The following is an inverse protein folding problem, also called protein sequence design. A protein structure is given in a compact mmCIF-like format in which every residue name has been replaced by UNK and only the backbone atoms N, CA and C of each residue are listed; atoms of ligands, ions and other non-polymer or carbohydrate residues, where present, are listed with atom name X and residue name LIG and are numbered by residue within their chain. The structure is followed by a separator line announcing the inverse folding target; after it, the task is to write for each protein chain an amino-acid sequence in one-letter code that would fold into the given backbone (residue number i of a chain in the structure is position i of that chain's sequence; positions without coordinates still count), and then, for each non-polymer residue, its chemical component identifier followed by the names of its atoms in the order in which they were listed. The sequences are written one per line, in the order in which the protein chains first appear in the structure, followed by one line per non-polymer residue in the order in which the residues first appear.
data_IF_286483148538
#
_entry.id   IF_286483148538
#
_cell.length_a   1.000
_cell.length_b   1.000
_cell.length_c   1.000
_cell.angle_alpha   90.00
_cell.angle_beta   90.00
_cell.angle_gamma   90.00
#
_symmetry.space_group_name_H-M   'P 1'
#
loop_
_entity.id
_entity.type
_entity.pdbx_description
1 polymer ?
#
# COMPACT_ATOMS: atom_id res chain seq x y z
N UNK A 1 19.77 -67.31 18.02
CA UNK A 1 19.43 -66.23 17.20
C UNK A 1 18.55 -64.76 18.07
N UNK A 2 17.08 -65.50 18.25
CA UNK A 2 15.93 -64.19 18.81
C UNK A 2 16.44 -63.94 20.14
N UNK A 3 17.30 -64.65 21.10
CA UNK A 3 17.88 -64.38 22.15
C UNK A 3 18.68 -63.12 21.95
N UNK A 4 19.59 -63.32 21.57
CA UNK A 4 20.20 -62.50 20.92
C UNK A 4 19.74 -61.03 20.31
N UNK A 5 18.91 -60.92 19.55
CA UNK A 5 18.45 -59.78 18.90
C UNK A 5 17.31 -59.28 19.80
N UNK A 6 17.19 -59.97 21.01
CA UNK A 6 16.25 -59.44 22.12
C UNK A 6 16.98 -58.41 23.04
N UNK A 7 18.54 -58.93 23.19
CA UNK A 7 19.31 -58.69 24.13
C UNK A 7 19.78 -57.45 23.27
N UNK A 8 20.22 -57.45 22.39
CA UNK A 8 20.50 -56.11 21.47
C UNK A 8 19.59 -55.19 21.55
N UNK A 9 18.16 -55.19 20.90
CA UNK A 9 16.97 -54.05 21.46
C UNK A 9 16.85 -54.20 22.67
N UNK A 10 17.60 -54.42 23.70
CA UNK A 10 16.82 -54.19 25.46
C UNK A 10 17.97 -53.18 25.57
N UNK A 11 19.32 -53.65 24.99
CA UNK A 11 20.54 -52.37 25.30
C UNK A 11 20.46 -51.23 24.76
N UNK A 12 19.78 -51.22 23.13
CA UNK A 12 19.98 -50.01 22.67
C UNK A 12 18.36 -49.43 23.13
N UNK A 13 17.46 -49.87 23.65
CA UNK A 13 16.56 -48.77 24.91
C UNK A 13 16.72 -48.74 25.85
N UNK A 14 17.65 -49.38 26.58
CA UNK A 14 18.32 -49.00 27.98
C UNK A 14 19.25 -47.47 27.29
N UNK A 15 20.06 -47.77 26.00
CA UNK A 15 21.16 -46.76 26.01
C UNK A 15 20.34 -45.59 25.48
N UNK A 16 19.05 -45.44 25.00
CA UNK A 16 18.15 -44.64 24.53
C UNK A 16 17.63 -44.22 26.12
N UNK A 17 17.36 -44.76 27.14
CA UNK A 17 16.60 -44.42 28.00
C UNK A 17 17.88 -43.56 28.92
N UNK A 18 19.23 -44.06 29.11
CA UNK A 18 20.30 -43.19 29.79
C UNK A 18 20.59 -42.07 29.03
N UNK A 19 20.20 -42.21 27.67
CA UNK A 19 21.12 -41.31 27.15
C UNK A 19 19.47 -39.89 27.02
N UNK A 20 18.47 -39.83 27.18
CA UNK A 20 17.20 -39.52 27.57
C UNK A 20 17.47 -38.98 28.81
N UNK A 21 17.70 -40.08 29.87
CA UNK A 21 17.50 -39.48 31.48
C UNK A 21 18.70 -38.50 31.36
N UNK A 22 20.40 -38.67 30.61
CA UNK A 22 21.32 -38.03 30.68
C UNK A 22 20.87 -36.16 30.36
N UNK A 23 20.39 -36.58 29.02
CA UNK A 23 19.60 -35.05 28.09
C UNK A 23 18.93 -34.56 29.27
N UNK A 24 17.73 -35.34 30.07
CA UNK A 24 17.12 -34.57 30.96
C UNK A 24 17.90 -34.18 32.14
N UNK A 25 19.02 -34.39 32.69
CA UNK A 25 19.60 -34.09 33.96
C UNK A 25 20.66 -32.97 33.42
N UNK A 26 20.97 -32.97 32.15
CA UNK A 26 21.76 -31.68 31.66
C UNK A 26 20.42 -30.58 31.44
N UNK A 27 19.66 -30.86 30.73
CA UNK A 27 18.91 -29.47 30.32
C UNK A 27 18.28 -29.16 32.12
N UNK A 28 18.15 -30.15 32.87
CA UNK A 28 17.85 -29.50 34.38
C UNK A 28 18.70 -28.78 35.52
N UNK A 29 20.02 -28.96 34.46
CA UNK A 29 21.44 -28.72 35.41
C UNK A 29 21.73 -26.89 35.62
N UNK A 30 22.51 -26.78 36.80
CA UNK A 30 22.42 -25.11 36.99
C UNK A 30 23.51 -25.00 36.04
N UNK A 31 24.70 -25.77 35.86
CA UNK A 31 25.64 -25.53 34.65
C UNK A 31 25.55 -25.20 33.74
N UNK A 32 24.10 -25.50 32.63
CA UNK A 32 23.38 -25.70 31.41
C UNK A 32 22.93 -24.39 31.43
N UNK A 33 22.44 -23.18 32.62
CA UNK A 33 21.82 -22.53 33.23
C UNK A 33 22.91 -21.14 33.23
N UNK A 34 24.20 -21.40 33.77
CA UNK A 34 25.06 -20.56 33.47
C UNK A 34 25.93 -20.38 32.39
N UNK A 35 25.73 -21.71 31.34
CA UNK A 35 26.36 -21.30 30.33
C UNK A 35 25.36 -20.22 29.19
N UNK A 36 24.31 -20.51 29.11
CA UNK A 36 23.15 -19.80 28.89
C UNK A 36 23.18 -18.72 28.72
N UNK A 37 23.51 -18.23 29.94
CA UNK A 37 23.53 -16.62 30.59
C UNK A 37 25.13 -16.24 30.32
N UNK A 38 26.07 -17.16 30.41
CA UNK A 38 27.37 -16.36 30.00
C UNK A 38 27.06 -15.33 29.17
N UNK A 39 28.46 -14.52 29.01
CA UNK A 39 28.83 -13.42 27.78
C UNK A 39 29.08 -14.68 26.72
N UNK A 40 29.82 -15.66 26.77
CA UNK A 40 30.52 -16.53 25.37
C UNK A 40 29.64 -17.00 25.36
N UNK A 41 28.19 -17.66 25.50
CA UNK A 41 27.37 -18.03 25.33
C UNK A 41 26.16 -16.97 24.54
N UNK A 42 25.86 -15.93 24.73
CA UNK A 42 25.58 -14.84 24.29
C UNK A 42 26.08 -13.68 22.89
N UNK A 43 27.88 -13.87 23.23
CA UNK A 43 28.65 -13.54 21.68
C UNK A 43 28.53 -14.50 20.59
N UNK A 44 28.70 -15.83 20.77
CA UNK A 44 28.71 -16.58 19.79
C UNK A 44 26.88 -16.48 19.23
N UNK A 45 25.72 -16.69 19.96
CA UNK A 45 24.46 -16.00 19.26
C UNK A 45 24.93 -14.92 18.73
N UNK A 46 25.26 -14.01 19.09
CA UNK A 46 25.34 -12.33 18.21
C UNK A 46 26.36 -12.61 17.34
N UNK A 47 27.12 -13.79 17.12
CA UNK A 47 27.75 -14.02 15.40
C UNK A 47 26.76 -15.02 14.99
N UNK A 48 26.42 -15.78 15.09
CA UNK A 48 25.41 -16.32 14.19
C UNK A 48 24.20 -15.37 13.95
N UNK A 49 23.45 -14.99 14.53
CA UNK A 49 22.47 -14.01 14.32
C UNK A 49 23.13 -13.52 13.34
N UNK A 50 23.54 -12.68 13.54
CA UNK A 50 24.41 -11.27 12.56
C UNK A 50 24.73 -12.14 11.40
N UNK A 51 25.53 -13.31 11.38
CA UNK A 51 25.13 -14.42 9.83
C UNK A 51 24.25 -14.73 9.20
N UNK A 52 23.50 -15.07 10.28
CA UNK A 52 22.07 -15.51 9.55
C UNK A 52 20.91 -14.56 8.97
N UNK A 53 21.23 -13.42 9.71
CA UNK A 53 20.26 -12.13 9.08
C UNK A 53 21.18 -11.12 8.19
N UNK A 54 22.13 -11.28 7.98
CA UNK A 54 23.42 -10.20 7.13
C UNK A 54 23.41 -9.07 7.95
N UNK A 55 23.38 -8.99 9.24
CA UNK A 55 24.23 -8.18 9.66
C UNK A 55 25.49 -7.84 10.04
N UNK A 56 26.60 -6.46 10.19
CA UNK A 56 27.93 -6.97 10.45
C UNK A 56 27.93 -7.01 11.94
N UNK A 57 27.19 -6.51 12.57
CA UNK A 57 26.97 -6.96 13.92
C UNK A 57 25.43 -6.95 14.88
N UNK A 58 25.45 -7.27 15.65
CA UNK A 58 24.42 -7.58 16.54
C UNK A 58 24.90 -7.63 17.84
N UNK A 59 23.85 -7.14 18.74
CA UNK A 59 23.98 -7.20 20.31
C UNK A 59 22.69 -7.71 20.75
N UNK A 60 22.73 -8.56 22.16
CA UNK A 60 21.57 -8.64 22.92
C UNK A 60 22.32 -8.36 23.87
N UNK A 61 20.55 -7.86 24.76
CA UNK A 61 20.83 -7.57 26.20
C UNK A 61 21.33 -9.35 26.97
N UNK A 62 22.04 -9.47 28.18
CA UNK A 62 22.09 -10.36 28.76
C UNK A 62 20.64 -11.53 28.72
N UNK A 63 21.17 -12.53 28.09
CA UNK A 63 20.60 -13.76 28.11
C UNK A 63 19.89 -14.81 29.83
N UNK A 64 18.49 -14.61 29.54
CA UNK A 64 18.35 -15.11 31.22
C UNK A 64 17.50 -15.94 30.85
N UNK A 65 17.66 -17.88 31.52
CA UNK A 65 16.53 -18.82 31.41
C UNK A 65 15.52 -18.49 32.18
N UNK A 66 14.39 -18.29 31.76
CA UNK A 66 13.50 -18.37 32.71
C UNK A 66 12.99 -19.61 33.30
N UNK A 67 12.82 -20.58 32.09
CA UNK A 67 12.16 -22.10 32.73
C UNK A 67 13.41 -22.86 31.92
N UNK A 68 12.78 -24.37 32.14
CA UNK A 68 13.63 -25.27 31.63
C UNK A 68 13.79 -25.46 30.04
N UNK A 69 13.12 -24.93 29.33
CA UNK A 69 13.17 -24.91 27.72
C UNK A 69 12.94 -23.24 27.50
N UNK A 70 12.63 -22.52 27.90
CA UNK A 70 12.67 -21.07 27.74
C UNK A 70 13.38 -20.08 28.28
N UNK A 71 14.11 -19.03 27.25
CA UNK A 71 15.00 -17.93 27.37
C UNK A 71 14.53 -17.31 27.22
N UNK A 72 15.11 -15.58 28.23
CA UNK A 72 14.78 -14.33 27.53
C UNK A 72 15.65 -13.66 27.48
N UNK A 73 15.54 -12.35 26.77
CA UNK A 73 16.95 -11.41 26.12
C UNK A 73 15.49 -9.83 26.30
N UNK A 74 16.13 -8.95 27.08
CA UNK A 74 15.13 -7.64 27.10
C UNK A 74 15.68 -6.83 25.76
N UNK A 75 16.43 -6.58 25.29
CA UNK A 75 16.27 -6.71 24.08
C UNK A 75 17.92 -7.06 23.13
N UNK A 76 17.69 -7.04 21.33
CA UNK A 76 18.21 -7.18 20.70
C UNK A 76 18.14 -5.94 19.68
N UNK A 77 19.78 -5.79 19.15
CA UNK A 77 19.93 -4.18 18.23
C UNK A 77 20.69 -5.00 17.04
N UNK A 78 20.16 -4.62 15.45
CA UNK A 78 21.06 -4.95 14.77
C UNK A 78 21.27 -3.94 13.69
N UNK A 79 22.46 -3.26 13.24
CA UNK A 79 22.39 -2.35 13.19
C UNK A 79 23.30 -2.44 11.65
N UNK A 80 23.36 -1.40 10.52
CA UNK A 80 24.13 -2.03 9.39
C UNK A 80 23.76 -3.24 8.32
N UNK A 81 22.61 -3.18 8.05
CA UNK A 81 22.55 -4.74 7.32
C UNK A 81 22.33 -4.55 6.12
N UNK A 82 23.40 -5.89 5.52
CA UNK A 82 23.78 -5.97 4.15
C UNK A 82 22.32 -6.52 3.09
N UNK A 83 21.35 -6.72 2.94
CA UNK A 83 20.34 -7.36 2.46
C UNK A 83 18.86 -5.93 2.92
N UNK A 84 18.04 -7.01 2.70
CA UNK A 84 16.96 -6.19 2.76
C UNK A 84 16.22 -5.29 4.10
N UNK A 85 16.92 -5.96 5.24
CA UNK A 85 17.17 -5.17 6.45
C UNK A 85 17.87 -4.28 6.47
N UNK A 86 17.98 -3.25 6.94
CA UNK A 86 18.89 -2.29 7.43
C UNK A 86 19.32 -2.11 8.48
N UNK A 87 17.76 -2.29 9.75
CA UNK A 87 17.96 -2.06 11.10
C UNK A 87 16.93 -2.74 11.46
N UNK A 88 17.59 -3.73 12.81
CA UNK A 88 16.43 -4.57 13.52
C UNK A 88 16.83 -4.49 14.83
N UNK A 89 15.74 -3.81 15.68
CA UNK A 89 15.35 -3.44 17.05
C UNK A 89 14.46 -3.98 17.56
N UNK A 90 14.82 -4.92 18.60
CA UNK A 90 13.57 -5.86 19.23
C UNK A 90 13.28 -5.42 20.46
N UNK A 91 12.38 -5.61 21.92
CA UNK A 91 12.47 -5.92 22.96
C UNK A 91 11.58 -6.80 23.52
N UNK A 92 11.70 -7.40 24.51
CA UNK A 92 11.03 -8.67 25.25
C UNK A 92 10.64 -9.90 24.81
N UNK A 93 12.17 -10.20 24.67
CA UNK A 93 12.17 -11.56 23.05
C UNK A 93 12.58 -12.88 24.26
N UNK A 94 11.50 -13.25 24.14
CA UNK A 94 11.17 -15.01 24.45
C UNK A 94 11.72 -16.05 23.78
N UNK A 95 12.23 -17.51 23.62
CA UNK A 95 12.12 -18.32 23.04
C UNK A 95 12.10 -19.41 23.40
N UNK A 96 11.18 -20.20 23.27
CA UNK A 96 11.02 -21.71 23.60
C UNK A 96 11.77 -22.75 22.67
N UNK A 97 12.77 -23.47 23.15
CA UNK A 97 13.69 -24.32 22.77
C UNK A 97 13.05 -25.67 23.02
N UNK A 98 13.05 -26.47 21.57
CA UNK A 98 12.28 -28.24 21.64
C UNK A 98 13.56 -29.04 21.55
N UNK A 99 13.82 -29.38 22.83
CA UNK A 99 15.20 -31.00 23.00
C UNK A 99 14.84 -31.79 21.55
N UNK A 100 13.75 -32.00 21.46
CA UNK A 100 13.87 -33.34 20.58
C UNK A 100 14.26 -32.93 19.04
N UNK A 101 14.12 -31.15 18.54
CA UNK A 101 15.29 -30.71 17.49
C UNK A 101 16.81 -31.53 17.39
N UNK A 102 17.55 -32.11 18.83
CA UNK A 102 18.73 -32.64 18.63
C UNK A 102 18.36 -33.93 18.36
N UNK A 103 17.81 -34.59 18.41
CA UNK A 103 17.73 -35.85 18.39
C UNK A 103 17.61 -36.05 16.36
N UNK A 104 17.20 -34.97 15.64
CA UNK A 104 17.11 -34.97 14.19
C UNK A 104 18.22 -33.50 13.64
N UNK A 105 19.18 -33.34 14.51
CA UNK A 105 20.25 -32.66 14.38
C UNK A 105 19.34 -31.29 13.50
N UNK A 106 18.61 -30.65 14.53
CA UNK A 106 18.05 -28.96 14.26
C UNK A 106 17.74 -28.48 15.65
N UNK A 107 18.17 -26.70 15.94
CA UNK A 107 17.90 -26.54 16.84
C UNK A 107 16.55 -25.71 16.35
N UNK A 108 16.04 -26.37 16.65
CA UNK A 108 14.50 -26.15 16.91
C UNK A 108 13.46 -25.17 18.11
N UNK A 109 12.43 -24.19 17.85
CA UNK A 109 11.87 -23.27 18.76
C UNK A 109 10.76 -23.78 18.79
N UNK A 110 9.59 -23.93 19.30
CA UNK A 110 8.70 -24.15 19.11
C UNK A 110 7.39 -23.32 19.18
N UNK A 111 7.92 -21.92 19.79
CA UNK A 111 7.23 -20.76 20.05
C UNK A 111 8.93 -19.37 20.14
N UNK A 112 8.73 -17.98 19.43
CA UNK A 112 9.67 -16.84 19.29
C UNK A 112 8.64 -15.90 19.68
N UNK A 113 8.70 -15.33 21.16
CA UNK A 113 7.71 -14.11 21.19
C UNK A 113 8.41 -12.70 21.13
N UNK A 114 8.14 -11.84 20.70
CA UNK A 114 8.21 -10.10 20.47
C UNK A 114 7.80 -9.34 21.15
N UNK A 115 7.87 -8.78 22.37
CA UNK A 115 6.70 -7.71 23.24
C UNK A 115 6.81 -6.57 22.06
N UNK A 116 7.71 -6.15 21.24
CA UNK A 116 8.04 -4.90 19.83
C UNK A 116 9.14 -4.85 19.47
N UNK A 117 8.73 -4.81 18.58
CA UNK A 117 9.81 -4.11 17.30
C UNK A 117 9.76 -3.27 16.01
N UNK A 118 10.97 -2.65 15.97
CA UNK A 118 11.34 -1.76 14.91
C UNK A 118 11.99 -2.11 13.63
N UNK A 119 11.91 -2.47 12.85
CA UNK A 119 12.21 -3.13 11.39
C UNK A 119 12.49 -1.65 10.51
N UNK A 120 13.93 -1.48 9.79
CA UNK A 120 13.90 -0.73 8.71
C UNK A 120 13.97 -1.50 7.70
N UNK A 121 13.64 -1.44 6.02
CA UNK A 121 13.94 -2.20 5.28
C UNK A 121 14.39 -1.13 4.28
N UNK A 122 15.51 -1.70 3.39
CA UNK A 122 15.98 -0.72 1.90
C UNK A 122 15.74 -2.02 1.31
N UNK A 123 16.22 -1.22 -0.13
CA UNK A 123 16.17 -1.53 -1.42
C UNK A 123 17.76 -2.02 -2.12
N UNK A 124 18.42 -3.45 -1.86
CA UNK A 124 19.44 -3.63 -2.13
C UNK A 124 19.26 -4.22 -3.79
N UNK A 125 20.59 -4.52 -4.03
CA UNK A 125 21.09 -5.30 -5.33
C UNK A 125 21.37 -6.84 -5.10
N UNK A 126 20.38 -7.54 -5.40
CA UNK A 126 20.78 -8.81 -4.44
C UNK A 126 22.32 -9.66 -5.53
N UNK A 127 23.37 -9.77 -5.11
CA UNK A 127 24.29 -10.43 -5.22
C UNK A 127 24.53 -11.82 -4.83
N UNK A 128 24.26 -13.31 -5.63
CA UNK A 128 24.33 -14.01 -4.94
C UNK A 128 25.95 -14.58 -3.81
N UNK A 129 25.71 -14.69 -2.85
CA UNK A 129 26.63 -14.70 -2.36
C UNK A 129 27.31 -16.54 -2.49
N UNK A 130 28.29 -16.51 -2.52
CA UNK A 130 28.72 -18.01 -3.08
C UNK A 130 28.84 -18.82 -0.84
N UNK A 131 27.93 -20.28 -1.08
CA UNK A 131 28.28 -21.09 -0.03
C UNK A 131 29.34 -21.46 0.50
N UNK A 132 30.35 -21.07 1.39
CA UNK A 132 31.37 -21.37 1.93
C UNK A 132 31.41 -22.69 2.12
N UNK A 133 32.27 -23.71 1.94
CA UNK A 133 32.36 -25.21 2.14
C UNK A 133 32.37 -25.65 3.48
N UNK A 134 31.13 -26.63 4.06
CA UNK A 134 31.48 -26.85 5.55
C UNK A 134 32.64 -27.05 5.67
N UNK A 135 33.19 -27.25 7.00
CA UNK A 135 34.64 -27.81 7.40
C UNK A 135 33.55 -29.07 8.45
N UNK A 136 34.88 -30.29 7.55
CA UNK A 136 34.96 -31.53 8.40
C UNK A 136 33.81 -31.95 9.12
N UNK A 137 33.98 -30.99 10.45
CA UNK A 137 33.07 -31.58 11.80
C UNK A 137 31.54 -30.79 11.51
N UNK A 138 31.07 -30.57 10.58
CA UNK A 138 30.10 -29.93 10.53
C UNK A 138 28.87 -31.17 10.49
N UNK A 139 29.43 -32.43 10.28
CA UNK A 139 28.70 -33.74 10.64
C UNK A 139 28.29 -33.71 11.99
N UNK A 140 28.75 -33.10 13.04
CA UNK A 140 28.31 -32.93 14.71
C UNK A 140 27.80 -31.89 14.94
N UNK A 141 27.26 -30.83 13.84
CA UNK A 141 26.65 -29.83 14.21
C UNK A 141 24.95 -29.86 13.83
N UNK A 142 24.31 -29.15 14.46
CA UNK A 142 22.74 -29.50 13.95
C UNK A 142 23.00 -28.46 12.21
N UNK A 143 22.13 -28.85 11.69
CA UNK A 143 21.95 -29.04 10.09
C UNK A 143 20.94 -27.42 9.84
N UNK A 144 20.05 -26.93 10.76
CA UNK A 144 19.43 -26.02 10.15
C UNK A 144 18.48 -25.37 11.78
N UNK A 145 18.43 -24.25 11.73
CA UNK A 145 17.32 -23.69 12.79
C UNK A 145 15.91 -23.59 12.47
N UNK A 146 14.98 -24.31 12.87
CA UNK A 146 13.66 -24.22 12.42
C UNK A 146 12.92 -23.46 13.79
N UNK A 147 12.20 -22.61 13.47
CA UNK A 147 11.35 -21.85 14.22
C UNK A 147 9.78 -22.29 13.63
N UNK A 148 9.15 -22.73 14.31
CA UNK A 148 8.13 -22.71 14.47
C UNK A 148 6.55 -22.01 14.37
N UNK A 149 7.16 -20.35 14.49
CA UNK A 149 6.29 -19.16 14.96
C UNK A 149 7.15 -18.19 15.54
N UNK A 150 6.75 -17.34 14.96
CA UNK A 150 6.94 -16.22 15.78
C UNK A 150 6.11 -15.17 15.52
N UNK A 151 5.51 -14.86 17.03
CA UNK A 151 4.43 -13.75 17.08
C UNK A 151 5.13 -12.01 18.07
N UNK A 152 4.64 -11.13 17.21
CA UNK A 152 4.98 -9.86 17.70
C UNK A 152 4.46 -8.85 17.80
N UNK A 153 3.45 -8.44 19.24
CA UNK A 153 2.33 -7.33 19.38
C UNK A 153 2.24 -6.36 18.79
N UNK A 154 3.88 -5.25 18.68
CA UNK A 154 3.67 -4.43 18.12
C UNK A 154 5.24 -4.52 17.11
N UNK A 155 4.65 -4.83 15.98
CA UNK A 155 5.73 -3.96 15.18
C UNK A 155 5.49 -3.10 14.43
N UNK A 156 7.13 -2.47 14.25
CA UNK A 156 7.09 -1.01 13.43
C UNK A 156 7.77 -1.71 11.86
N UNK A 157 6.97 -1.30 10.63
CA UNK A 157 7.75 -2.10 9.47
C UNK A 157 7.72 -0.58 8.78
N UNK A 158 9.65 -0.14 8.94
CA UNK A 158 9.58 0.71 7.79
C UNK A 158 10.18 0.86 6.76
N UNK A 159 10.24 1.65 5.68
CA UNK A 159 10.50 2.29 4.35
C UNK A 159 10.98 3.00 4.09
N UNK A 160 11.58 3.29 3.19
CA UNK A 160 11.98 4.79 2.77
C UNK A 160 10.79 4.66 0.87
N UNK A 161 10.50 5.47 0.67
CA UNK A 161 9.55 5.41 -0.86
C UNK A 161 9.30 7.02 -1.31
N UNK A 162 10.17 7.17 -2.33
CA UNK A 162 10.15 8.27 -2.84
C UNK A 162 11.26 9.65 -2.16
N UNK A 163 12.31 8.63 -1.25
CA UNK A 163 12.99 9.85 -0.28
C UNK A 163 12.45 9.92 1.22
N UNK A 164 10.77 10.02 1.39
CA UNK A 164 9.90 9.65 2.58
C UNK A 164 10.31 8.39 3.42
N UNK A 165 9.84 8.59 4.63
CA UNK A 165 9.45 7.10 5.20
C UNK A 165 8.30 6.55 4.98
N UNK A 166 7.65 5.82 4.99
CA UNK A 166 6.98 4.74 4.88
C UNK A 166 6.93 3.59 5.50
N UNK A 167 5.60 3.47 6.50
CA UNK A 167 5.60 2.11 7.15
C UNK A 167 4.30 1.83 7.61
N UNK A 168 4.33 -0.02 8.10
CA UNK A 168 3.18 -0.07 8.88
C UNK A 168 3.67 0.38 10.66
N UNK A 169 2.84 1.02 11.37
CA UNK A 169 3.12 0.96 12.97
C UNK A 169 1.91 0.53 13.69
N UNK A 170 2.45 -0.42 15.12
CA UNK A 170 1.63 -0.91 15.88
C UNK A 170 0.97 -2.30 15.48
N UNK A 171 1.26 -2.62 14.07
CA UNK A 171 1.31 -3.77 13.82
C UNK A 171 1.04 -5.24 14.75
N UNK A 172 0.08 -6.07 14.83
CA UNK A 172 0.48 -7.21 15.15
C UNK A 172 0.90 -8.47 14.27
N UNK A 173 2.34 -8.89 14.98
CA UNK A 173 2.90 -9.59 13.58
C UNK A 173 3.47 -11.12 13.55
N UNK A 174 2.31 -12.10 13.23
CA UNK A 174 2.71 -13.54 13.16
C UNK A 174 3.38 -13.93 12.11
N UNK A 175 4.83 -14.78 12.26
CA UNK A 175 5.65 -15.38 11.00
C UNK A 175 4.98 -16.84 11.22
N UNK A 176 5.16 -17.31 10.18
CA UNK A 176 5.13 -19.06 10.33
C UNK A 176 5.58 -19.31 9.50
N UNK A 177 6.77 -20.76 9.28
CA UNK A 177 7.29 -21.19 7.88
C UNK A 177 6.25 -21.75 7.11
N UNK A 178 6.83 -21.41 6.19
CA UNK A 178 6.27 -21.83 4.90
C UNK A 178 6.91 -22.44 3.90
N UNK A 179 7.47 -24.14 4.40
CA UNK A 179 8.49 -24.82 3.38
C UNK A 179 10.04 -24.24 4.10
N UNK A 180 11.03 -23.93 2.77
CA UNK A 180 12.61 -22.93 3.47
C UNK A 180 11.75 -21.34 3.99
N UNK A 181 10.59 -21.19 3.07
CA UNK A 181 10.31 -19.69 3.39
C UNK A 181 9.66 -19.38 4.64
N UNK A 182 8.93 -17.73 4.63
CA UNK A 182 7.83 -17.85 5.58
C UNK A 182 6.95 -16.90 5.07
N UNK A 183 5.53 -17.11 5.75
CA UNK A 183 4.85 -16.25 5.58
C UNK A 183 4.18 -15.46 6.69
N UNK A 184 4.11 -14.16 6.48
CA UNK A 184 3.87 -12.91 7.48
C UNK A 184 2.04 -12.80 7.38
N UNK A 185 1.67 -12.80 8.36
CA UNK A 185 0.49 -12.50 8.67
C UNK A 185 0.14 -10.96 9.37
N UNK A 186 -0.44 -9.47 9.28
CA UNK A 186 -0.29 -8.44 10.27
C UNK A 186 -1.37 -7.95 10.45
N UNK A 187 -1.93 -8.10 11.46
CA UNK A 187 -3.24 -7.42 11.60
C UNK A 187 -2.88 -6.13 12.77
N UNK A 188 -3.99 -5.28 12.64
CA UNK A 188 -4.24 -4.03 13.49
C UNK A 188 -2.71 -3.31 12.85
N UNK A 189 -3.09 -1.78 13.44
CA UNK A 189 -1.56 -1.33 13.14
C UNK A 189 -2.33 0.03 12.06
N UNK A 190 -0.97 0.96 11.79
CA UNK A 190 -1.38 2.20 10.51
C UNK A 190 -0.29 2.28 9.24
N UNK A 191 -1.40 2.02 8.52
CA UNK A 191 -0.25 2.31 6.98
C UNK A 191 0.04 4.00 7.52
N UNK A 192 1.35 4.20 7.23
CA UNK A 192 1.63 5.95 6.74
C UNK A 192 2.45 5.89 5.29
N UNK A 193 2.23 6.87 5.14
CA UNK A 193 3.05 6.81 3.93
C UNK A 193 2.95 8.53 3.13
N UNK A 194 3.92 9.07 2.15
CA UNK A 194 3.57 10.59 2.17
C UNK A 194 2.52 10.77 0.55
N UNK A 195 2.58 9.58 -0.33
CA UNK A 195 0.99 9.77 -0.93
C UNK A 195 -0.33 9.52 -0.74
N UNK A 196 -0.62 8.85 0.15
CA UNK A 196 -1.91 8.61 0.40
C UNK A 196 -2.17 8.88 1.95
N UNK A 197 -3.58 9.57 2.72
CA UNK A 197 -3.58 9.41 4.12
C UNK A 197 -3.19 8.18 4.84
N UNK A 198 -3.35 8.65 6.37
CA UNK A 198 -2.94 7.58 6.63
C UNK A 198 -4.41 6.23 7.20
N UNK A 199 -3.98 4.97 6.99
CA UNK A 199 -5.06 4.13 6.87
C UNK A 199 -4.63 2.78 8.12
N UNK A 200 -5.76 2.73 8.55
CA UNK A 200 -5.88 1.54 9.57
C UNK A 200 -5.21 -0.13 8.51
N UNK A 201 -4.63 -0.85 8.94
CA UNK A 201 -4.59 -2.06 8.56
C UNK A 201 -5.74 -2.82 9.58
N UNK A 202 -6.31 -3.80 8.64
CA UNK A 202 -7.00 -4.74 9.61
C UNK A 202 -6.32 -6.11 9.11
N UNK A 203 -6.14 -6.23 8.18
CA UNK A 203 -5.04 -7.75 7.73
C UNK A 203 -4.35 -7.11 6.93
N UNK A 204 -3.45 -8.06 6.88
CA UNK A 204 -2.29 -8.14 5.59
C UNK A 204 -1.78 -9.65 5.92
N UNK A 205 -1.54 -10.58 4.84
CA UNK A 205 -1.48 -11.68 4.32
C UNK A 205 -0.09 -11.44 2.97
N UNK A 206 1.29 -12.27 3.39
CA UNK A 206 2.42 -11.96 2.68
C UNK A 206 3.34 -13.49 2.92
N UNK A 207 3.79 -13.52 1.42
CA UNK A 207 3.96 -14.35 1.55
C UNK A 207 5.73 -14.11 0.66
N UNK A 208 6.99 -14.26 1.22
CA UNK A 208 8.68 -13.30 0.91
C UNK A 208 9.32 -14.87 0.83
N UNK A 209 8.91 -14.93 -0.65
CA UNK A 209 10.54 -16.51 -0.68
C UNK A 209 11.70 -15.54 -1.58
N UNK A 210 12.79 -16.56 -1.44
CA UNK A 210 13.60 -16.00 -2.44
C UNK A 210 13.91 -15.39 -3.35
N UNK A 211 12.45 -15.55 -4.54
CA UNK A 211 12.43 -14.65 -5.66
C UNK A 211 10.74 -14.55 -6.09
N UNK A 212 10.23 -13.98 -5.33
CA UNK A 212 9.01 -13.70 -5.42
C UNK A 212 8.46 -13.12 -3.92
N UNK A 213 7.80 -12.09 -3.94
CA UNK A 213 6.94 -11.33 -2.94
C UNK A 213 5.42 -11.91 -3.44
N UNK A 214 4.78 -12.36 -2.73
CA UNK A 214 3.20 -12.41 -2.89
C UNK A 214 2.22 -11.51 -1.93
N UNK A 215 1.61 -10.66 -1.79
CA UNK A 215 0.86 -10.47 -0.96
C UNK A 215 -0.42 -11.03 -1.67
N UNK A 216 -0.91 -12.18 -0.52
CA UNK A 216 -2.59 -12.77 -0.79
C UNK A 216 -3.32 -11.84 -0.63
N UNK A 217 -3.55 -10.58 0.37
CA UNK A 217 -4.71 -10.05 0.64
C UNK A 217 -4.14 -8.88 1.59
N UNK A 218 -4.61 -7.74 1.69
CA UNK A 218 -4.65 -6.70 2.03
C UNK A 218 -5.25 -5.99 2.52
N UNK A 219 -5.90 -5.70 3.61
CA UNK A 219 -7.29 -4.76 4.23
C UNK A 219 -6.96 -4.09 4.78
N UNK A 220 -7.22 -2.83 4.53
CA UNK A 220 -6.79 -1.11 4.65
C UNK A 220 -8.51 -0.67 4.71
N UNK A 221 -8.34 0.61 5.74
CA UNK A 221 -9.57 0.94 5.47
C UNK A 221 -9.01 2.47 6.63
N UNK A 222 -9.77 3.86 5.94
CA UNK A 222 -9.65 5.03 6.53
C UNK A 222 -9.76 4.98 8.07
N UNK A 223 -10.50 4.18 8.68
CA UNK A 223 -11.04 3.75 10.24
C UNK A 223 -11.14 2.18 10.28
N UNK A 224 -10.68 1.78 11.22
CA UNK A 224 -10.92 0.29 11.81
C UNK A 224 -12.27 -0.04 11.79
N UNK A 225 -12.78 0.73 12.25
CA UNK A 225 -14.26 0.24 12.50
C UNK A 225 -15.67 0.56 11.14
N UNK A 226 -14.94 1.50 10.34
CA UNK A 226 -15.82 2.01 8.93
C UNK A 226 -16.36 0.25 8.02
N UNK A 227 -17.42 0.37 7.74
CA UNK A 227 -17.64 -0.39 6.34
C UNK A 227 -16.62 -0.55 5.19
N UNK A 228 -15.63 0.47 5.30
CA UNK A 228 -14.98 1.05 3.83
C UNK A 228 -13.92 0.15 3.29
N UNK A 229 -13.72 -0.43 2.58
CA UNK A 229 -12.46 -1.19 2.58
C UNK A 229 -11.57 -0.96 1.87
N UNK A 230 -10.37 -1.08 1.32
CA UNK A 230 -9.56 -1.02 0.10
C UNK A 230 -8.63 -2.60 0.15
N UNK A 231 -9.30 -3.67 -0.58
CA UNK A 231 -8.30 -4.46 -0.49
C UNK A 231 -7.39 -4.48 -1.89
N UNK A 232 -6.12 -4.97 -2.02
CA UNK A 232 -5.11 -4.99 -2.32
C UNK A 232 -4.47 -6.68 -2.44
N UNK A 233 -4.33 -6.79 -3.59
CA UNK A 233 -3.27 -8.42 -3.96
C UNK A 233 -2.33 -7.82 -5.01
N UNK A 234 -0.98 -8.69 -4.34
CA UNK A 234 0.05 -8.25 -5.39
C UNK A 234 1.05 -9.66 -5.63
N UNK A 235 1.58 -9.18 -6.35
CA UNK A 235 2.75 -10.26 -7.01
C UNK A 235 3.71 -9.61 -7.63
N UNK A 236 4.94 -9.62 -6.72
CA UNK A 236 6.41 -9.13 -7.44
C UNK A 236 7.93 -9.95 -7.35
N UNK A 237 8.35 -9.90 -8.58
CA UNK A 237 10.05 -11.00 -8.88
C UNK A 237 10.72 -10.17 -7.99
N UNK A 238 11.60 -10.69 -7.13
CA UNK A 238 12.99 -10.65 -6.52
C UNK A 238 14.04 -11.24 -8.03
N UNK A 239 14.70 -10.28 -7.44
CA UNK A 239 16.23 -10.75 -8.58
C UNK A 239 15.96 -10.34 -9.95
N UNK A 240 16.53 -11.32 -10.58
CA UNK A 240 16.11 -11.33 -11.81
C UNK A 240 14.84 -11.03 -12.37
N UNK A 241 13.43 -12.02 -12.31
CA UNK A 241 12.82 -11.37 -11.83
C UNK A 241 12.09 -10.08 -11.39
N UNK A 242 11.38 -9.36 -12.05
CA UNK A 242 11.35 -7.78 -11.25
C UNK A 242 10.08 -7.30 -11.94
N UNK A 243 9.06 -8.37 -12.72
CA UNK A 243 7.45 -8.20 -12.82
C UNK A 243 6.79 -7.84 -11.54
N UNK A 244 5.85 -6.77 -11.74
CA UNK A 244 4.90 -6.60 -10.82
C UNK A 244 3.57 -6.71 -11.46
N UNK A 245 2.55 -7.43 -10.80
CA UNK A 245 1.49 -7.14 -10.88
C UNK A 245 0.20 -6.96 -9.34
N UNK A 246 -0.33 -6.05 -9.78
CA UNK A 246 -0.68 -5.51 -8.76
C UNK A 246 -2.55 -5.25 -8.47
N UNK A 247 -3.10 -5.93 -7.58
CA UNK A 247 -4.70 -5.50 -8.51
C UNK A 247 -5.46 -4.83 -6.59
N UNK A 248 -5.79 -3.77 -7.07
CA UNK A 248 -6.74 -3.30 -5.63
C UNK A 248 -8.18 -2.76 -6.39
N UNK A 249 -8.74 -3.18 -5.24
CA UNK A 249 -10.44 -2.79 -5.17
C UNK A 249 -10.90 -1.85 -3.79
N UNK A 250 -11.71 -0.89 -4.52
CA UNK A 250 -11.77 0.65 -3.20
C UNK A 250 -13.52 0.42 -3.37
N UNK A 251 -13.61 0.26 -1.81
CA UNK A 251 -15.29 0.02 -1.59
C UNK A 251 -15.43 0.94 -0.45
N UNK A 252 -16.10 1.77 -1.30
CA UNK A 252 -16.60 3.04 -0.21
C UNK A 252 -15.80 4.00 0.68
N UNK A 253 -14.72 4.45 -0.29
CA UNK A 253 -13.61 4.80 0.53
C UNK A 253 -14.02 7.18 0.61
N UNK A 254 -13.94 7.12 1.69
CA UNK A 254 -13.60 8.77 1.68
C UNK A 254 -12.94 9.30 0.69
N UNK A 255 -13.43 10.55 -0.39
CA UNK A 255 -12.28 10.80 -1.19
C UNK A 255 -11.45 11.70 -0.36
N UNK A 256 -12.84 12.39 0.66
CA UNK A 256 -11.34 13.85 0.89
C UNK A 256 -10.36 13.94 1.85
N UNK A 257 -9.43 13.32 1.97
CA UNK A 257 -8.36 12.92 3.00
C UNK A 257 -7.32 12.47 1.51
N UNK A 258 -7.75 12.25 0.37
CA UNK A 258 -7.59 11.73 -0.90
C UNK A 258 -7.38 12.92 -1.71
N UNK A 259 -7.95 13.87 -1.61
CA UNK A 259 -7.71 15.30 -2.49
C UNK A 259 -6.36 15.87 -2.55
N UNK A 260 -6.33 16.66 -3.12
CA UNK A 260 -4.95 17.83 -3.35
C UNK A 260 -5.89 19.01 -2.51
N UNK A 261 -4.88 19.48 -1.37
CA UNK A 261 -5.12 20.67 -0.50
C UNK A 261 -6.45 21.47 -1.00
N UNK A 262 -6.57 22.09 -2.02
CA UNK A 262 -7.26 22.98 -2.53
C UNK A 262 -8.49 22.44 -2.51
N UNK A 263 -8.87 21.11 -2.71
CA UNK A 263 -10.13 20.09 -2.75
C UNK A 263 -10.26 19.85 -1.89
N UNK A 264 -10.01 19.38 -0.37
CA UNK A 264 -10.41 18.85 0.74
C UNK A 264 -11.26 19.58 1.25
N UNK A 265 -11.81 20.71 0.85
CA UNK A 265 -13.08 21.34 1.62
C UNK A 265 -14.23 21.55 0.09
N UNK A 266 -13.91 21.30 -1.23
CA UNK A 266 -14.75 21.23 -1.97
C UNK A 266 -15.52 20.35 -2.75
N UNK A 267 -14.86 19.26 -2.39
CA UNK A 267 -15.43 18.21 -2.89
C UNK A 267 -15.33 16.52 -1.97
N UNK A 268 -16.23 16.20 -1.88
CA UNK A 268 -17.20 15.23 -1.02
C UNK A 268 -17.91 14.33 -1.95
N UNK A 269 -17.58 12.62 -1.02
CA UNK A 269 -18.27 11.42 -1.54
C UNK A 269 -17.45 10.17 -0.69
N UNK A 270 -18.40 9.06 -1.39
CA UNK A 270 -17.07 7.87 -1.36
C UNK A 270 -17.27 7.05 -2.53
N UNK A 271 -15.20 6.82 -2.94
CA UNK A 271 -15.35 6.31 -3.78
C UNK A 271 -15.28 4.52 -3.95
N UNK A 272 -15.32 4.06 -5.20
CA UNK A 272 -15.95 2.67 -5.29
C UNK A 272 -15.12 2.78 -6.84
N UNK A 273 -14.21 1.08 -6.68
CA UNK A 273 -13.55 1.01 -8.09
C UNK A 273 -12.66 0.00 -8.22
N UNK A 274 -12.01 -0.05 -8.92
CA UNK A 274 -10.57 -1.23 -9.04
C UNK A 274 -9.47 -0.28 -9.61
N UNK A 275 -8.63 -1.07 -9.64
CA UNK A 275 -6.94 -0.50 -9.96
C UNK A 275 -6.51 -1.88 -10.76
N UNK A 276 -5.97 -2.37 -11.46
CA UNK A 276 -4.95 -2.83 -12.25
C UNK A 276 -4.01 -2.91 -12.37
N UNK A 277 -2.38 -3.00 -12.03
CA UNK A 277 -0.99 -2.58 -12.27
C UNK A 277 0.03 -3.50 -12.90
N UNK A 278 0.36 -2.90 -13.39
CA UNK A 278 1.72 -4.29 -14.56
C UNK A 278 2.80 -3.71 -14.83
N UNK A 279 3.74 -4.05 -14.66
CA UNK A 279 5.02 -3.81 -15.12
C UNK A 279 6.00 -5.32 -15.41
N UNK A 280 7.32 -5.03 -16.46
CA UNK A 280 7.97 -5.52 -16.34
C UNK A 280 9.23 -5.44 -15.14
N UNK A 281 8.80 -4.51 -14.71
CA UNK A 281 10.25 -3.95 -13.57
C UNK A 281 9.00 -3.17 -12.56
N UNK A 282 9.15 -2.44 -11.34
CA UNK A 282 8.78 -1.23 -10.52
C UNK A 282 8.61 0.41 -11.08
N UNK A 283 9.66 0.00 -12.12
CA UNK A 283 9.71 1.78 -12.83
C UNK A 283 8.50 1.96 -13.33
N UNK A 284 7.88 3.39 -13.40
CA UNK A 284 6.83 3.38 -13.78
C UNK A 284 6.83 3.52 -15.58
N UNK A 285 8.27 4.25 -15.68
CA UNK A 285 8.17 4.04 -17.87
C UNK A 285 7.87 2.78 -17.70
N UNK A 286 8.68 1.03 -17.11
CA UNK A 286 8.10 -0.48 -17.76
C UNK A 286 6.75 -0.38 -17.10
N UNK A 287 5.74 0.11 -16.65
CA UNK A 287 4.98 -0.13 -16.51
C UNK A 287 3.74 0.37 -16.83
N UNK A 288 1.99 0.04 -16.89
CA UNK A 288 0.84 0.28 -17.73
C UNK A 288 -0.15 -0.63 -16.27
N UNK A 289 -1.05 0.66 -16.46
CA UNK A 289 -2.02 -0.04 -15.65
C UNK A 289 -3.48 0.54 -16.09
N UNK A 290 -4.76 -0.28 -15.37
CA UNK A 290 -6.26 0.82 -15.97
C UNK A 290 -6.76 0.55 -14.47
N UNK A 291 -7.88 0.93 -14.42
CA UNK A 291 -8.55 1.08 -13.53
C UNK A 291 -10.21 1.90 -13.82
N UNK A 292 -11.13 1.72 -13.12
CA UNK A 292 -12.47 2.26 -12.63
C UNK A 292 -12.68 3.14 -11.41
N UNK A 293 -13.30 4.46 -11.95
CA UNK A 293 -13.60 5.04 -10.39
C UNK A 293 -14.79 5.34 -10.83
N UNK A 294 -15.63 5.08 -9.48
CA UNK A 294 -17.17 5.99 -8.95
C UNK A 294 -17.61 6.52 -8.09
N UNK A 295 -17.95 7.96 -7.52
CA UNK A 295 -18.24 8.65 -6.90
C UNK A 295 -19.59 8.42 -6.27
N UNK A 296 -20.03 8.06 -5.19
CA UNK A 296 -21.40 7.94 -4.95
C UNK A 296 -21.90 9.33 -3.81
N UNK A 297 -22.68 9.86 -3.57
CA UNK A 297 -23.04 10.95 -2.82
C UNK A 297 -21.97 11.78 -2.77
N UNK A 298 -21.50 12.05 -4.17
CA UNK A 298 -20.58 13.21 -4.70
C UNK A 298 -21.18 14.43 -4.41
N UNK A 299 -20.49 15.64 -3.56
CA UNK A 299 -20.94 16.51 -3.46
C UNK A 299 -19.79 17.70 -3.53
N UNK A 300 -19.77 18.50 -4.61
CA UNK A 300 -19.42 20.32 -5.04
C UNK A 300 -19.90 21.34 -4.60
N UNK A 301 -18.87 21.58 -3.47
CA UNK A 301 -19.17 23.18 -2.81
C UNK A 301 -17.69 24.11 -3.37
N UNK A 302 -18.21 25.36 -2.70
CA UNK A 302 -17.31 26.34 -2.73
C UNK A 302 -16.01 26.74 -3.89
N UNK A 303 -16.96 26.41 -5.19
CA UNK A 303 -16.07 26.13 -6.43
C UNK A 303 -16.53 27.52 -6.83
N UNK A 304 -15.00 28.72 -6.75
CA UNK A 304 -15.54 30.33 -7.00
C UNK A 304 -16.50 30.57 -8.70
N UNK A 305 -16.04 29.18 -9.92
CA UNK A 305 -16.89 29.31 -11.01
C UNK A 305 -18.18 29.11 -10.83
N UNK A 306 -18.42 28.00 -9.83
CA UNK A 306 -20.05 27.90 -9.88
C UNK A 306 -20.59 29.08 -8.76
N UNK A 307 -19.82 29.40 -7.98
CA UNK A 307 -20.42 30.95 -7.08
C UNK A 307 -21.17 31.84 -8.07
N UNK A 308 -20.12 32.41 -8.91
CA UNK A 308 -20.27 33.44 -10.36
C UNK A 308 -20.91 32.84 -11.18
N UNK A 309 -21.56 31.35 -11.63
CA UNK A 309 -22.33 30.78 -12.32
C UNK A 309 -23.76 30.94 -11.74
N UNK A 310 -23.81 30.95 -10.24
CA UNK A 310 -24.76 31.19 -9.81
C UNK A 310 -25.66 32.56 -9.60
N UNK A 311 -24.34 33.38 -9.33
CA UNK A 311 -24.94 34.61 -9.53
C UNK A 311 -25.86 35.40 -11.16
N UNK A 312 -24.93 34.51 -12.20
CA UNK A 312 -25.11 35.00 -13.59
C UNK A 312 -26.35 34.44 -14.09
N UNK A 313 -26.38 33.09 -13.62
CA UNK A 313 -27.69 32.32 -13.90
C UNK A 313 -29.10 33.09 -13.18
N UNK A 314 -28.64 33.64 -12.02
CA UNK A 314 -29.26 33.76 -10.93
C UNK A 314 -30.20 32.73 -10.36
N UNK A 315 -29.51 31.76 -10.44
CA UNK A 315 -29.72 30.19 -9.95
C UNK A 315 -28.51 29.65 -9.03
N UNK A 316 -29.11 30.10 -7.39
CA UNK A 316 -28.64 29.61 -6.46
C UNK A 316 -27.96 27.60 -6.30
N UNK A 317 -28.62 27.49 -7.26
CA UNK A 317 -28.63 25.80 -7.81
C UNK A 317 -27.57 25.18 -7.82
N UNK A 318 -26.96 26.52 -8.58
CA UNK A 318 -25.00 26.28 -8.97
C UNK A 318 -23.87 26.33 -7.79
N UNK A 319 -24.68 26.71 -7.01
CA UNK A 319 -23.48 27.38 -5.36
C UNK A 319 -22.77 25.98 -4.98
N UNK A 320 -23.81 24.98 -4.97
CA UNK A 320 -23.54 23.26 -4.59
C UNK A 320 -24.07 22.66 -5.96
N UNK A 321 -23.52 21.47 -6.14
CA UNK A 321 -23.66 20.87 -7.27
C UNK A 321 -23.86 18.97 -6.47
N UNK A 322 -24.98 18.39 -6.56
CA UNK A 322 -25.12 17.01 -6.15
C UNK A 322 -24.78 16.14 -6.98
N UNK A 323 -23.64 14.99 -7.06
CA UNK A 323 -23.14 14.65 -8.38
C UNK A 323 -24.17 13.15 -7.59
N UNK A 324 -25.35 13.13 -8.72
CA UNK A 324 -26.13 11.64 -9.04
C UNK A 324 -25.08 10.16 -9.51
N UNK A 325 -24.70 11.15 -10.49
CA UNK A 325 -23.58 10.20 -11.26
C UNK A 325 -22.08 10.88 -11.25
N UNK A 326 -21.39 9.86 -11.17
CA UNK A 326 -19.79 10.63 -11.18
C UNK A 326 -19.19 9.65 -11.21
N UNK A 327 -18.76 8.85 -12.73
CA UNK A 327 -17.74 7.88 -12.50
C UNK A 327 -16.61 8.08 -13.91
N UNK A 328 -16.11 7.35 -14.07
CA UNK A 328 -14.65 7.37 -15.26
C UNK A 328 -13.71 5.99 -15.26
N UNK A 329 -13.27 5.82 -16.29
CA UNK A 329 -12.41 5.02 -16.48
C UNK A 329 -10.91 5.23 -16.93
N UNK A 330 -9.96 4.67 -16.92
CA UNK A 330 -8.66 5.38 -16.64
C UNK A 330 -7.57 3.93 -17.34
N UNK A 331 -6.46 4.55 -18.34
CA UNK A 331 -5.95 3.58 -18.56
C UNK A 331 -4.04 4.39 -18.73
N UNK A 332 -3.35 4.08 -17.97
CA UNK A 332 -1.62 4.44 -18.65
C UNK A 332 -0.87 3.39 -19.09
N UNK A 333 -0.03 3.79 -19.58
CA UNK A 333 1.49 3.55 -20.07
C UNK A 333 2.14 4.23 -20.67
N UNK A 334 3.14 4.38 -19.69
CA UNK A 334 4.18 5.52 -19.81
C UNK A 334 4.72 5.98 -21.41
N UNK A 335 4.73 7.62 -21.84
CA UNK A 335 4.32 8.34 -20.97
C UNK A 335 2.76 9.21 -20.75
N UNK A 336 1.80 8.35 -21.36
CA UNK A 336 0.13 8.34 -21.83
C UNK A 336 -0.60 8.12 -20.41
N UNK A 337 -1.70 9.19 -20.59
CA UNK A 337 -2.93 8.55 -19.66
C UNK A 337 -3.90 9.10 -20.20
N UNK A 338 -4.51 7.69 -20.46
CA UNK A 338 -6.25 7.66 -21.30
C UNK A 338 -7.12 8.08 -20.29
N UNK A 339 -8.09 8.68 -19.89
CA UNK A 339 -9.55 9.37 -19.51
C UNK A 339 -10.40 9.16 -20.20
N UNK A 340 -11.44 7.50 -20.01
CA UNK A 340 -12.48 7.45 -20.78
C UNK A 340 -13.87 7.42 -20.05
N UNK A 341 -14.95 7.06 -20.92
CA UNK A 341 -16.51 6.66 -20.44
C UNK A 341 -16.52 7.69 -18.95
N UNK A 342 -16.06 9.46 -19.08
CA UNK A 342 -16.42 10.05 -17.89
C UNK A 342 -17.88 10.64 -18.16
N UNK A 343 -18.63 10.13 -17.43
CA UNK A 343 -19.97 10.40 -16.96
C UNK A 343 -20.12 10.98 -15.41
N UNK A 344 -20.42 12.34 -15.47
CA UNK A 344 -20.76 13.53 -14.48
C UNK A 344 -22.06 14.19 -14.88
N UNK A 345 -23.05 13.54 -13.61
CA UNK A 345 -24.58 14.02 -14.12
C UNK A 345 -24.93 14.78 -12.69
N UNK A 346 -25.55 15.46 -12.66
CA UNK A 346 -26.98 15.73 -11.76
C UNK A 346 -27.92 16.03 -12.35
N UNK A 347 -29.01 15.32 -12.10
CA UNK A 347 -29.93 14.77 -12.76
C UNK A 347 -30.86 15.80 -12.54
N UNK A 348 -31.34 16.72 -13.68
CA UNK A 348 -31.85 17.75 -14.28
C UNK A 348 -31.58 18.89 -14.24
N UNK A 349 -30.17 19.11 -13.63
CA UNK A 349 -29.47 20.46 -14.05
C UNK A 349 -28.18 20.16 -15.32
N UNK A 350 -27.84 18.93 -15.30
CA UNK A 350 -26.12 19.12 -16.09
C UNK A 350 -25.95 17.94 -16.16
N UNK A 351 -25.11 17.46 -17.73
CA UNK A 351 -24.72 16.29 -17.55
C UNK A 351 -23.41 16.66 -18.16
N UNK A 352 -22.25 15.65 -18.02
CA UNK A 352 -21.21 15.75 -18.57
C UNK A 352 -20.17 14.30 -19.32
N UNK A 353 -20.50 14.38 -20.59
CA UNK A 353 -19.73 12.79 -21.01
C UNK A 353 -18.83 13.25 -22.08
N UNK A 354 -17.19 12.01 -21.65
CA UNK A 354 -16.60 12.54 -22.48
C UNK A 354 -15.32 11.40 -22.39
N UNK A 355 -13.83 12.48 -23.42
CA UNK A 355 -12.57 11.20 -22.84
C UNK A 355 -11.29 12.68 -22.86
N UNK A 356 -10.82 12.08 -22.22
CA UNK A 356 -9.34 12.77 -22.27
C UNK A 356 -8.23 11.77 -22.47
N UNK A 357 -7.50 12.25 -22.68
CA UNK A 357 -5.42 12.44 -23.09
C UNK A 357 -4.78 12.73 -22.54
N UNK A 358 -3.87 12.77 -21.89
CA UNK A 358 -2.68 13.31 -21.11
C UNK A 358 -1.16 12.62 -21.27
N UNK A 359 -0.87 13.37 -22.40
CA UNK A 359 0.86 12.66 -22.91
C UNK A 359 1.92 13.91 -22.50
N UNK A 360 2.57 13.42 -21.78
CA UNK A 360 4.08 14.09 -21.64
C UNK A 360 3.55 15.69 -20.82
N UNK A 361 2.34 15.50 -19.96
CA UNK A 361 1.98 16.84 -19.52
C UNK A 361 1.13 17.72 -20.27
N UNK A 362 0.98 17.50 -21.20
CA UNK A 362 -0.14 18.02 -22.70
C UNK A 362 -1.53 17.24 -22.35
N UNK A 363 -2.39 17.97 -22.03
CA UNK A 363 -3.94 17.89 -22.27
C UNK A 363 -4.51 17.89 -23.37
N UNK A 364 -5.40 16.72 -23.98
CA UNK A 364 -5.91 16.98 -25.03
C UNK A 364 -7.23 16.02 -24.85
N UNK A 365 -9.08 16.40 -25.19
CA UNK A 365 -9.78 15.72 -24.74
C UNK A 365 -11.23 16.32 -25.43
N UNK A 366 -12.19 15.41 -25.86
CA UNK A 366 -13.71 16.25 -26.22
C UNK A 366 -14.26 15.93 -24.72
N UNK A 367 -15.48 16.98 -24.59
CA UNK A 367 -16.36 16.43 -23.60
C UNK A 367 -17.11 17.16 -24.39
N UNK A 368 -18.53 16.66 -24.10
CA UNK A 368 -20.06 16.64 -24.30
C UNK A 368 -20.44 17.66 -23.05
N UNK A 369 -21.32 19.21 -22.98
CA UNK A 369 -21.72 19.56 -21.90
C UNK A 369 -23.21 19.85 -22.17
N UNK A 370 -23.98 18.63 -21.81
CA UNK A 370 -25.34 18.79 -21.72
C UNK A 370 -25.97 19.62 -20.25
N UNK A 371 -26.90 20.76 -20.54
CA UNK A 371 -27.16 22.19 -19.43
C UNK A 371 -29.29 21.41 -19.74
N UNK A 372 -29.88 21.68 -18.86
CA UNK A 372 -31.36 21.58 -19.06
C UNK A 372 -31.44 23.32 -19.86
N UNK A 373 -32.73 23.65 -20.07
CA UNK A 373 -32.81 24.87 -20.58
C UNK A 373 -32.65 26.22 -20.05
N UNK A 374 -33.31 25.89 -18.23
CA UNK A 374 -33.68 26.87 -17.81
C UNK A 374 -32.00 27.25 -17.07
N UNK A 375 -30.99 26.42 -17.61
CA UNK A 375 -29.79 26.99 -16.57
C UNK A 375 -29.17 28.05 -17.88
N UNK A 376 -29.74 27.89 -18.83
CA UNK A 376 -28.99 28.37 -20.19
C UNK A 376 -29.89 29.86 -20.48
N UNK A 377 -30.99 29.98 -19.61
CA UNK A 377 -31.95 31.65 -20.04
C UNK A 377 -30.75 32.88 -19.93
N UNK A 378 -29.77 32.72 -19.08
CA UNK A 378 -29.12 33.55 -19.34
C UNK A 378 -28.02 34.06 -20.69
N UNK A 379 -27.93 32.87 -21.69
CA UNK A 379 -27.50 33.16 -23.00
C UNK A 379 -28.46 33.74 -23.81
N UNK A 380 -27.81 34.83 -24.83
CA UNK A 380 -28.86 35.07 -26.04
C UNK A 380 -28.60 33.91 -26.94
N UNK A 381 -29.78 33.01 -27.36
CA UNK A 381 -29.67 32.11 -28.57
C UNK A 381 -29.02 30.87 -27.93
N UNK A 382 -29.20 30.37 -27.18
CA UNK A 382 -28.14 29.13 -26.58
C UNK A 382 -28.38 27.93 -27.05
N UNK A 383 -29.38 28.19 -28.21
CA UNK A 383 -29.19 26.92 -29.42
C UNK A 383 -28.34 27.42 -30.16
N UNK A 384 -27.52 28.39 -30.11
CA UNK A 384 -26.33 28.22 -31.32
C UNK A 384 -25.20 27.75 -30.57
N UNK A 385 -24.86 27.87 -29.48
CA UNK A 385 -23.74 27.01 -28.94
C UNK A 385 -24.11 25.73 -28.42
N UNK A 386 -25.49 25.23 -27.84
CA UNK A 386 -25.42 24.03 -27.79
C UNK A 386 -26.84 23.47 -28.60
N UNK A 387 -26.45 23.00 -29.51
CA UNK A 387 -27.24 22.96 -30.89
C UNK A 387 -27.95 21.43 -30.71
N UNK A 388 -27.43 20.58 -30.13
CA UNK A 388 -28.22 19.09 -29.93
C UNK A 388 -29.19 19.37 -28.18
N UNK A 389 -30.45 18.87 -28.94
CA UNK A 389 -31.34 18.96 -27.53
C UNK A 389 -31.70 16.78 -27.92
N UNK A 390 -31.04 16.46 -26.82
CA UNK A 390 -31.14 14.57 -26.21
C UNK A 390 -31.68 14.87 -24.71
N UNK A 391 -32.06 13.85 -24.21
CA UNK A 391 -32.56 13.29 -22.65
C UNK A 391 -33.22 14.66 -21.74
N UNK A 392 -33.63 15.46 -22.74
CA UNK A 392 -33.82 16.78 -21.74
C UNK A 392 -33.28 17.79 -21.80
N UNK A 393 -31.57 17.38 -22.12
CA UNK A 393 -30.17 18.62 -22.12
C UNK A 393 -30.25 19.14 -23.25
N UNK A 394 -29.94 20.34 -23.35
CA UNK A 394 -29.19 21.06 -24.72
C UNK A 394 -27.50 20.82 -24.55
N UNK A 395 -27.09 20.37 -25.63
CA UNK A 395 -25.39 19.51 -25.56
C UNK A 395 -24.41 20.87 -26.56
N UNK A 396 -23.52 20.80 -26.10
CA UNK A 396 -22.46 21.11 -27.01
C UNK A 396 -20.94 20.22 -26.68
N UNK A 397 -20.57 20.17 -27.37
CA UNK A 397 -18.97 19.38 -27.66
C UNK A 397 -18.07 21.19 -27.41
N UNK A 398 -16.89 20.58 -26.38
CA UNK A 398 -16.19 21.33 -25.66
C UNK A 398 -14.66 20.57 -25.90
N UNK A 399 -13.90 21.16 -26.82
CA UNK A 399 -12.42 20.46 -26.74
C UNK A 399 -11.67 21.18 -25.63
N UNK A 400 -10.68 20.25 -25.09
CA UNK A 400 -10.14 20.49 -24.18
C UNK A 400 -8.52 20.43 -24.49
N UNK A 401 -7.28 21.43 -24.20
CA UNK A 401 -6.57 21.21 -24.94
C UNK A 401 -5.12 21.90 -23.95
N UNK A 402 -4.12 22.19 -24.35
CA UNK A 402 -2.91 22.73 -23.47
C UNK A 402 -2.72 22.09 -22.67
N UNK A 403 -2.07 22.16 -20.97
CA UNK A 403 -1.49 21.32 -20.58
C UNK A 403 -2.11 21.15 -18.98
N UNK A 404 -1.62 20.22 -18.07
CA UNK A 404 -2.58 19.65 -17.08
C UNK A 404 -2.48 21.16 -16.48
N UNK A 405 -1.64 22.10 -15.95
CA UNK A 405 -1.17 22.92 -15.52
C UNK A 405 -2.28 24.08 -15.82
N UNK A 406 -2.17 24.14 -17.24
CA UNK A 406 -2.78 25.32 -17.64
C UNK A 406 -3.91 25.04 -18.87
N UNK A 407 -4.82 24.08 -18.47
CA UNK A 407 -5.72 23.83 -19.36
C UNK A 407 -6.90 24.82 -20.05
N UNK A 408 -6.80 24.56 -21.88
CA UNK A 408 -7.21 25.37 -22.54
C UNK A 408 -8.68 24.75 -22.81
N UNK A 409 -9.31 26.10 -23.41
CA UNK A 409 -11.09 25.13 -23.85
C UNK A 409 -11.81 25.89 -24.91
N UNK A 410 -12.18 25.67 -25.82
CA UNK A 410 -12.93 26.18 -27.08
C UNK A 410 -14.56 26.85 -26.61
N UNK A 411 -15.16 26.45 -25.70
CA UNK A 411 -16.24 26.90 -25.31
C UNK A 411 -16.71 28.47 -24.66
N UNK A 412 -15.54 28.81 -24.16
CA UNK A 412 -15.22 30.28 -23.22
C UNK A 412 -15.34 31.41 -24.79
N UNK A 413 -14.52 31.21 -25.32
CA UNK A 413 -14.47 32.00 -26.54
C UNK A 413 -15.76 31.77 -27.58
N UNK A 414 -16.72 30.83 -27.88
CA UNK A 414 -17.75 30.78 -28.65
C UNK A 414 -18.92 31.65 -27.86
N UNK A 415 -18.79 31.67 -26.32
CA UNK A 415 -19.91 32.08 -25.67
C UNK A 415 -19.71 33.74 -26.05
N UNK A 416 -18.11 34.51 -25.73
CA UNK A 416 -18.23 35.24 -26.00
C UNK A 416 -18.69 36.10 -27.14
N UNK A 417 -18.38 34.88 -28.28
CA UNK A 417 -18.78 35.91 -29.49
C UNK A 417 -20.32 36.14 -29.78
N UNK A 418 -21.37 34.68 -29.01
CA UNK A 418 -22.71 35.25 -29.04
C UNK A 418 -22.94 36.58 -28.55
N UNK A 419 -22.49 36.82 -27.03
CA UNK A 419 -22.85 38.04 -26.55
C UNK A 419 -22.20 39.40 -27.56
N UNK A 420 -21.36 39.03 -28.49
CA UNK A 420 -20.52 40.29 -29.51
C UNK A 420 -22.11 40.40 -30.22
N UNK A 421 -22.35 39.58 -31.02
CA UNK A 421 -23.61 39.53 -32.27
C UNK A 421 -24.91 39.85 -31.43
N UNK A 422 -25.12 40.05 -30.06
CA UNK A 422 -26.23 40.80 -29.48
C UNK A 422 -26.32 42.09 -28.66
N UNK A 423 -26.31 43.04 -28.90
CA UNK A 423 -26.09 43.87 -28.83
C UNK A 423 -27.41 44.57 -27.22
N UNK A 424 -28.30 43.81 -27.24
CA UNK A 424 -29.34 44.44 -26.30
C UNK A 424 -29.24 43.14 -24.98
N UNK A 425 -28.43 41.91 -25.12
CA UNK A 425 -28.21 41.09 -24.22
C UNK A 425 -26.30 41.92 -23.50
N UNK A 426 -25.94 42.40 -24.70
CA UNK A 426 -24.30 43.38 -23.99
C UNK A 426 -24.55 44.29 -23.05
N UNK A 427 -25.84 45.07 -23.08
CA UNK A 427 -25.90 46.08 -21.97
C UNK A 427 -26.27 45.73 -20.09
N UNK A 428 -26.73 44.45 -20.47
CA UNK A 428 -27.11 43.80 -19.43
C UNK A 428 -26.10 43.59 -18.42
N UNK A 429 -24.60 42.88 -18.93
CA UNK A 429 -23.19 42.52 -18.58
C UNK A 429 -22.44 42.95 -18.81
N UNK A 430 -21.65 43.54 -17.32
CA UNK A 430 -21.05 44.69 -17.64
C UNK A 430 -19.60 43.95 -18.41
N UNK A 431 -19.57 44.03 -19.88
CA UNK A 431 -18.70 43.29 -20.67
C UNK A 431 -17.39 42.67 -20.34
N UNK A 432 -16.50 44.03 -19.76
CA UNK A 432 -15.22 43.71 -19.32
C UNK A 432 -15.00 43.46 -18.11
N UNK A 433 -16.09 43.23 -17.18
CA UNK A 433 -15.72 42.21 -15.87
C UNK A 433 -16.31 40.59 -16.64
N UNK A 434 -17.12 40.88 -17.39
CA UNK A 434 -17.51 39.41 -17.53
C UNK A 434 -16.28 38.64 -18.96
N UNK A 435 -15.96 38.99 -19.40
CA UNK A 435 -14.48 38.87 -20.20
C UNK A 435 -13.46 38.20 -19.45
N UNK A 436 -13.08 39.31 -18.97
CA UNK A 436 -12.12 39.27 -17.70
C UNK A 436 -12.37 38.30 -16.29
N UNK A 437 -13.69 37.93 -16.09
CA UNK A 437 -14.25 36.51 -15.41
C UNK A 437 -13.91 35.25 -16.53
N UNK A 438 -14.35 34.95 -17.65
CA UNK A 438 -14.11 34.06 -18.64
C UNK A 438 -12.83 33.66 -18.61
N UNK A 439 -12.03 34.49 -18.94
CA UNK A 439 -10.43 34.55 -18.79
C UNK A 439 -9.61 33.77 -17.50
N UNK A 440 -10.28 34.57 -16.32
CA UNK A 440 -9.45 34.36 -14.76
C UNK A 440 -10.75 32.98 -14.73
N UNK A 441 -11.44 32.52 -14.48
CA UNK A 441 -12.19 31.30 -14.20
C UNK A 441 -11.66 30.03 -14.96
N UNK A 442 -11.24 30.34 -15.95
CA UNK A 442 -10.46 28.92 -16.74
C UNK A 442 -9.15 28.85 -17.00
N UNK A 443 -8.22 29.98 -16.56
CA UNK A 443 -7.12 30.16 -16.51
C UNK A 443 -6.84 30.24 -15.17
N UNK A 444 -5.24 29.62 -14.41
CA UNK A 444 -4.94 29.43 -13.29
C UNK A 444 -4.33 30.54 -12.70
N UNK A 445 -5.49 31.61 -12.26
CA UNK A 445 -4.56 32.42 -11.27
C UNK A 445 -5.54 32.34 -9.91
#
# INVERSE_FOLDING_TARGET
MRRKLLICAGAIAIFFLIAAAGCVTIFHSPLLTHYLESDSFRQAMETETAKGLHFVECRYSPIRRTSTFTAQSESFEARNGKKAMKSLDTRGITATFDPWGVFVRQWRFSDGRVQSGDVEIQVYKANPEAVAPKPWFAIFLPKKVYLKKIESNHANVNWRFRGEQAGFFGTQLLITPHGPDFEYVATSGRLKMALFPDLDLRRAHLLITKTLITVYDIDLASNSSSEESIHAQANAGIGKDRSVNLKANFNAVPIRPWLPAEWKGRLKGSAFGDLHWTGTDPKLENSSGEGSLRIRKGRIDDVPLLEKLAELAQKKSFEHLDLNECSLSFGWKYPKIDIKNISIEERGKFRIEGELSINQRRLRGTIRLGLTREYLDWLPNPEEVFSRRENGYLWTNVRLFGTIDDPEQDLSPRIIELFKQSPGAYLGLLFRQFEGWLKRAFSHD
#
